data_IF_026067935046
#
_entry.id   IF_026067935046
#
_cell.length_a   1.000
_cell.length_b   1.000
_cell.length_c   1.000
_cell.angle_alpha   90.00
_cell.angle_beta   90.00
_cell.angle_gamma   90.00
#
_symmetry.space_group_name_H-M   'P 1'
#
loop_
_entity.id
_entity.type
_entity.pdbx_description
1 polymer ?
#
# COMPACT_ATOMS: atom_id res chain seq x y z
N UNK A 1 41.34 9.48 -32.59
CA UNK A 1 40.95 8.53 -31.78
C UNK A 1 40.53 9.37 -30.79
N UNK A 2 39.70 9.98 -30.35
CA UNK A 2 39.88 10.60 -28.99
C UNK A 2 40.31 9.77 -27.76
N UNK A 3 41.02 10.12 -27.13
CA UNK A 3 41.10 9.90 -25.62
C UNK A 3 40.28 9.42 -24.61
N UNK A 4 39.98 7.91 -24.40
CA UNK A 4 39.04 7.60 -22.99
C UNK A 4 38.91 8.49 -22.28
N UNK A 5 40.25 9.25 -21.54
CA UNK A 5 40.05 10.39 -20.90
C UNK A 5 39.42 11.33 -20.97
N UNK A 6 39.27 11.92 -21.92
CA UNK A 6 38.53 12.78 -22.57
C UNK A 6 37.19 12.96 -22.48
N UNK A 7 36.72 11.32 -22.73
CA UNK A 7 35.18 11.69 -22.74
C UNK A 7 34.84 11.51 -21.50
N UNK A 8 35.30 11.02 -20.37
CA UNK A 8 35.56 10.95 -18.87
C UNK A 8 35.06 12.39 -18.22
N UNK A 9 36.24 13.29 -18.79
CA UNK A 9 36.10 14.53 -18.47
C UNK A 9 34.73 15.36 -18.90
N UNK A 10 34.33 15.51 -20.10
CA UNK A 10 33.03 15.76 -20.56
C UNK A 10 32.11 15.11 -20.05
N UNK A 11 31.83 13.89 -19.44
CA UNK A 11 31.08 14.03 -18.45
C UNK A 11 30.81 14.18 -17.58
N UNK A 12 31.81 14.24 -16.50
CA UNK A 12 32.01 14.66 -15.07
C UNK A 12 31.39 16.59 -15.26
N UNK A 13 32.39 16.89 -15.87
CA UNK A 13 31.80 18.37 -16.31
C UNK A 13 30.71 18.85 -16.55
N UNK A 14 29.57 17.75 -16.76
CA UNK A 14 28.34 18.54 -16.97
C UNK A 14 27.35 18.04 -15.69
N UNK A 15 27.88 17.45 -14.77
CA UNK A 15 27.39 17.33 -13.63
C UNK A 15 27.75 18.73 -12.11
N UNK A 16 28.76 19.44 -12.38
CA UNK A 16 28.74 20.53 -11.89
C UNK A 16 28.48 21.62 -11.74
N UNK A 17 27.15 21.92 -12.28
CA UNK A 17 26.48 22.67 -12.64
C UNK A 17 25.18 22.74 -12.07
N UNK A 18 24.59 22.82 -10.60
CA UNK A 18 23.77 23.35 -9.97
C UNK A 18 24.03 23.30 -8.54
N UNK A 19 24.37 24.14 -7.86
CA UNK A 19 24.71 24.71 -6.57
C UNK A 19 23.42 24.53 -6.23
N UNK A 20 22.57 22.92 -6.06
CA UNK A 20 21.61 22.71 -4.99
C UNK A 20 22.43 22.60 -3.07
N UNK A 21 22.13 23.69 -2.62
CA UNK A 21 22.07 23.49 -0.99
C UNK A 21 21.72 22.32 -0.42
N UNK A 22 22.97 21.48 -0.68
CA UNK A 22 22.78 20.35 0.32
C UNK A 22 22.81 20.98 1.81
N UNK A 23 21.96 21.03 2.48
CA UNK A 23 21.51 20.90 3.97
C UNK A 23 22.56 19.79 4.53
N UNK A 24 23.71 20.30 5.00
CA UNK A 24 24.22 19.17 6.34
C UNK A 24 23.19 18.61 6.82
N UNK A 25 23.01 17.02 6.38
CA UNK A 25 21.96 16.18 7.24
C UNK A 25 22.01 16.96 8.44
N UNK A 26 20.45 17.23 9.50
CA UNK A 26 20.60 17.77 10.87
C UNK A 26 21.23 16.77 11.71
N UNK A 27 21.88 16.94 12.87
CA UNK A 27 22.54 15.91 13.47
C UNK A 27 21.62 14.89 14.21
N UNK A 28 21.43 13.50 13.75
CA UNK A 28 20.28 12.52 14.03
C UNK A 28 20.22 12.72 15.17
N UNK A 29 18.96 13.09 16.01
CA UNK A 29 18.29 12.87 17.10
C UNK A 29 19.08 11.29 17.79
N UNK A 30 19.31 11.53 18.97
CA UNK A 30 20.32 10.22 19.80
C UNK A 30 19.10 9.15 19.96
N UNK A 31 19.14 8.14 18.95
CA UNK A 31 18.67 6.83 19.11
C UNK A 31 18.36 6.20 19.96
N UNK A 32 17.03 6.58 20.52
CA UNK A 32 15.92 6.15 21.64
C UNK A 32 16.27 4.22 21.69
N UNK A 33 17.14 3.87 22.76
CA UNK A 33 17.54 2.48 22.93
C UNK A 33 16.43 1.21 22.49
N UNK A 34 15.95 1.02 21.36
CA UNK A 34 14.83 0.19 21.05
C UNK A 34 13.75 1.10 19.83
N UNK A 35 14.27 1.46 18.87
CA UNK A 35 13.59 1.89 17.75
C UNK A 35 13.55 0.71 16.51
N UNK A 36 12.15 0.82 17.00
CA UNK A 36 11.77 0.03 15.63
C UNK A 36 11.26 0.45 14.54
N UNK A 37 11.88 0.05 13.55
CA UNK A 37 11.35 1.06 11.65
C UNK A 37 10.01 0.10 11.11
N UNK A 38 9.09 0.60 10.49
CA UNK A 38 8.04 -0.31 10.02
C UNK A 38 8.53 0.36 8.47
N UNK A 39 8.40 -1.41 7.50
CA UNK A 39 8.14 -1.08 6.12
C UNK A 39 7.39 -1.26 5.44
N UNK A 40 6.66 -0.50 4.33
CA UNK A 40 5.76 -0.90 3.55
C UNK A 40 5.86 -0.05 2.21
N UNK A 41 5.16 -1.60 1.26
CA UNK A 41 5.46 -1.55 -0.05
C UNK A 41 5.14 0.08 -0.79
N UNK A 42 5.79 0.38 -1.84
CA UNK A 42 4.71 1.59 -2.53
C UNK A 42 3.09 0.79 -3.23
N UNK A 43 3.27 -0.72 -3.74
CA UNK A 43 1.32 -0.84 -3.70
C UNK A 43 0.73 -0.88 -3.01
N UNK A 44 0.72 -0.50 -1.62
CA UNK A 44 0.00 0.02 -0.37
C UNK A 44 -0.64 1.06 -0.47
N UNK A 45 -1.34 1.76 -0.50
CA UNK A 45 -2.09 3.23 -0.27
C UNK A 45 -1.65 4.02 0.95
N UNK A 46 -0.57 3.91 1.42
CA UNK A 46 -0.45 4.67 2.53
C UNK A 46 -0.70 6.15 2.53
N UNK A 47 -1.33 6.86 2.96
CA UNK A 47 -1.41 8.25 3.57
C UNK A 47 -0.58 9.07 3.14
N UNK A 48 -0.39 10.05 2.81
CA UNK A 48 0.20 10.57 2.36
C UNK A 48 1.53 11.52 3.35
N UNK A 49 0.64 11.49 4.84
CA UNK A 49 1.18 11.92 6.28
C UNK A 49 2.22 11.11 6.77
N UNK A 50 1.60 9.81 6.24
CA UNK A 50 2.61 8.87 6.70
C UNK A 50 3.68 8.60 5.98
N UNK A 51 3.30 8.33 4.61
CA UNK A 51 4.71 8.61 3.75
C UNK A 51 5.98 9.40 4.22
N UNK A 52 5.83 10.68 4.72
CA UNK A 52 6.47 11.47 4.81
C UNK A 52 7.17 11.45 6.15
N UNK A 53 6.78 10.28 6.99
CA UNK A 53 7.07 9.93 8.67
C UNK A 53 7.91 9.52 8.62
N UNK A 54 9.09 9.51 9.66
CA UNK A 54 10.31 9.30 9.80
C UNK A 54 9.80 7.53 10.64
N UNK A 55 8.86 7.14 10.78
CA UNK A 55 8.39 6.00 11.31
C UNK A 55 8.45 4.76 9.93
N UNK A 56 7.57 5.23 9.27
CA UNK A 56 7.29 4.01 8.06
C UNK A 56 8.19 4.73 7.30
N UNK A 57 8.74 3.63 6.15
CA UNK A 57 10.02 3.98 5.06
C UNK A 57 8.89 2.96 3.86
N UNK A 58 9.43 3.66 2.49
CA UNK A 58 8.17 2.82 1.77
C UNK A 58 9.61 2.09 0.87
N UNK A 59 8.95 0.73 0.91
CA UNK A 59 9.84 -0.55 -0.18
C UNK A 59 8.98 0.00 -1.75
N UNK A 60 10.51 0.75 -2.59
CA UNK A 60 10.01 1.05 -3.62
C UNK A 60 9.68 0.04 -4.75
N UNK A 61 8.95 0.25 -5.83
CA UNK A 61 8.00 -0.94 -7.06
C UNK A 61 8.43 -0.24 -8.28
N UNK A 62 8.88 -0.65 -9.23
CA UNK A 62 8.25 -0.27 -10.57
C UNK A 62 7.13 -0.23 -11.39
N UNK A 63 7.17 0.70 -11.78
CA UNK A 63 5.90 0.80 -12.95
C UNK A 63 6.30 1.24 -14.29
N UNK A 64 6.59 0.16 -15.21
CA UNK A 64 6.69 0.42 -16.42
C UNK A 64 5.54 0.55 -17.36
N UNK A 65 5.83 1.79 -18.29
CA UNK A 65 4.69 1.94 -19.32
C UNK A 65 5.54 2.14 -20.36
N UNK A 66 5.02 2.11 -21.53
CA UNK A 66 5.52 2.35 -22.91
C UNK A 66 6.55 3.34 -23.19
N UNK A 67 5.86 4.41 -22.28
CA UNK A 67 6.88 5.94 -22.70
C UNK A 67 7.69 5.86 -21.69
N UNK A 68 8.02 5.53 -20.49
CA UNK A 68 8.47 5.43 -19.27
C UNK A 68 8.69 4.73 -17.85
N UNK A 69 9.52 4.62 -17.35
CA UNK A 69 9.83 3.26 -16.50
C UNK A 69 10.00 4.27 -14.93
N UNK A 70 8.76 4.76 -14.28
CA UNK A 70 9.39 4.95 -12.99
C UNK A 70 9.02 4.16 -11.69
N UNK A 71 9.86 4.93 -10.92
CA UNK A 71 10.09 3.93 -9.29
C UNK A 71 9.18 4.11 -8.66
N UNK A 72 8.22 3.64 -8.23
CA UNK A 72 7.62 4.25 -7.15
C UNK A 72 7.77 4.09 -5.77
N UNK A 73 8.28 5.77 -5.22
CA UNK A 73 8.16 5.96 -3.80
C UNK A 73 7.62 6.50 -3.52
N UNK A 74 6.10 6.58 -3.99
CA UNK A 74 5.38 6.90 -3.49
C UNK A 74 5.62 8.82 -2.86
N UNK A 75 6.53 9.19 -3.61
CA UNK A 75 6.69 10.68 -2.91
C UNK A 75 5.91 11.96 -3.42
N UNK A 76 6.22 13.02 -3.91
CA UNK A 76 5.27 14.11 -4.33
C UNK A 76 5.61 13.86 -5.62
N UNK A 77 6.69 13.46 -6.38
CA UNK A 77 6.81 13.43 -8.16
C UNK A 77 5.73 12.28 -8.50
N UNK A 78 5.87 11.09 -7.54
CA UNK A 78 5.09 10.06 -8.09
C UNK A 78 3.74 10.33 -7.83
N UNK A 79 3.04 11.03 -6.75
CA UNK A 79 1.94 11.49 -6.66
C UNK A 79 1.52 12.01 -8.44
N UNK A 80 1.97 13.29 -8.92
CA UNK A 80 2.06 14.48 -9.72
C UNK A 80 1.73 13.25 -10.89
N UNK A 81 3.09 12.26 -11.14
CA UNK A 81 2.78 11.12 -12.24
C UNK A 81 1.64 10.42 -12.52
N UNK A 82 1.63 10.12 -11.10
CA UNK A 82 0.04 9.30 -10.81
C UNK A 82 -1.45 10.34 -11.55
N UNK A 83 -1.09 11.42 -11.35
CA UNK A 83 -2.58 12.12 -11.99
C UNK A 83 -2.29 12.72 -13.12
N UNK A 84 -0.90 12.64 -13.83
CA UNK A 84 -0.51 13.37 -14.85
C UNK A 84 -0.71 12.39 -15.86
N UNK A 85 -0.10 10.94 -15.55
CA UNK A 85 -0.44 9.72 -15.77
C UNK A 85 -1.60 9.47 -16.92
N UNK A 86 -2.18 9.16 -18.12
CA UNK A 86 -3.32 8.88 -18.82
C UNK A 86 -3.90 7.42 -18.16
N UNK A 87 -4.99 7.28 -17.85
CA UNK A 87 -5.59 5.84 -17.52
C UNK A 87 -5.41 4.93 -18.67
N UNK A 88 -5.06 4.88 -19.78
CA UNK A 88 -5.15 4.29 -21.07
C UNK A 88 -3.60 3.87 -20.73
N UNK A 89 -2.59 4.49 -20.46
CA UNK A 89 -1.25 4.59 -20.47
C UNK A 89 -1.12 3.64 -19.20
N UNK A 90 -1.88 3.78 -17.72
CA UNK A 90 -1.96 3.32 -16.70
C UNK A 90 -2.43 1.58 -16.95
N UNK A 91 -3.72 1.62 -17.29
CA UNK A 91 -4.09 0.32 -17.94
C UNK A 91 -3.18 -0.74 -18.90
N UNK A 92 -1.87 -0.12 -19.13
CA UNK A 92 -1.12 -1.33 -20.05
C UNK A 92 0.52 -1.14 -19.21
N UNK A 93 0.17 -0.23 -18.15
CA UNK A 93 1.68 -0.18 -17.11
C UNK A 93 1.64 -1.56 -16.65
N UNK A 94 3.06 -2.58 -16.30
CA UNK A 94 2.94 -3.14 -15.24
C UNK A 94 3.90 -2.74 -14.56
N UNK A 95 3.29 -3.57 -13.23
CA UNK A 95 4.03 -2.66 -11.95
C UNK A 95 5.04 -4.39 -11.52
N UNK A 96 6.34 -3.82 -10.89
CA UNK A 96 7.01 -5.25 -11.20
C UNK A 96 8.10 -4.62 -9.01
N UNK A 97 8.39 -5.69 -8.76
CA UNK A 97 9.48 -5.19 -7.46
C UNK A 97 10.24 -5.38 -7.77
N UNK A 98 11.24 -4.26 -7.50
CA UNK A 98 12.63 -3.72 -7.94
C UNK A 98 13.63 -5.06 -7.27
N UNK A 99 14.28 -5.88 -7.96
CA UNK A 99 15.72 -6.78 -7.58
C UNK A 99 16.29 -6.23 -6.34
N UNK A 100 17.47 -6.93 -5.85
CA UNK A 100 18.45 -6.37 -4.66
C UNK A 100 19.24 -5.75 -5.01
N UNK A 101 19.79 -5.65 -6.34
CA UNK A 101 20.44 -4.48 -7.25
C UNK A 101 19.54 -3.00 -7.08
N UNK A 102 18.31 -3.12 -7.68
CA UNK A 102 17.72 -1.84 -7.38
C UNK A 102 17.07 -1.35 -6.50
N UNK A 103 16.68 -2.26 -5.58
CA UNK A 103 16.61 -1.91 -3.93
C UNK A 103 17.66 -1.41 -3.50
N UNK A 104 19.33 -1.66 -3.51
CA UNK A 104 20.45 -1.45 -2.81
C UNK A 104 20.36 -0.12 -2.77
N UNK A 105 19.74 0.34 -4.08
CA UNK A 105 20.26 1.98 -4.82
C UNK A 105 19.21 2.80 -4.39
N UNK A 106 17.95 2.33 -3.65
CA UNK A 106 16.84 3.50 -3.04
C UNK A 106 16.50 3.16 -2.06
N UNK A 107 16.93 1.95 -1.20
CA UNK A 107 16.21 1.16 0.11
C UNK A 107 18.07 1.73 0.97
N UNK A 108 18.10 2.10 1.38
CA UNK A 108 18.99 2.76 1.80
C UNK A 108 19.40 2.05 3.14
N UNK A 109 20.77 1.24 3.42
CA UNK A 109 21.03 0.81 4.79
C UNK A 109 21.24 1.57 5.90
N UNK A 110 21.08 3.12 5.42
CA UNK A 110 20.61 3.98 6.76
C UNK A 110 19.33 3.63 7.63
N UNK A 111 18.65 3.06 7.16
CA UNK A 111 17.06 2.55 8.08
C UNK A 111 18.03 1.81 9.31
N UNK A 112 18.49 0.43 8.66
CA UNK A 112 19.74 -0.24 9.68
C UNK A 112 20.28 0.52 10.53
N UNK A 113 21.08 1.57 10.59
CA UNK A 113 21.17 2.20 11.15
C UNK A 113 20.71 3.39 11.89
N UNK A 114 19.44 3.96 11.74
CA UNK A 114 17.95 4.40 12.10
C UNK A 114 17.35 3.57 13.50
N UNK A 115 17.61 2.13 13.20
CA UNK A 115 16.87 1.38 13.53
C UNK A 115 17.27 0.20 14.03
N UNK A 116 16.94 -0.47 15.94
CA UNK A 116 17.47 -1.79 15.92
C UNK A 116 17.40 -3.25 15.30
N UNK A 117 16.28 -2.82 15.31
CA UNK A 117 15.12 -3.43 14.10
C UNK A 117 14.44 -2.87 13.57
N UNK A 118 13.73 -4.15 12.04
CA UNK A 118 12.34 -3.51 11.77
C UNK A 118 11.63 -4.53 10.74
N UNK A 119 10.62 -4.36 10.72
CA UNK A 119 9.14 -5.16 10.15
C UNK A 119 8.79 -4.62 8.71
N UNK A 120 8.79 -5.01 7.91
CA UNK A 120 8.01 -5.12 6.62
C UNK A 120 6.92 -5.92 6.57
N UNK A 121 5.93 -4.79 6.18
CA UNK A 121 4.62 -5.46 5.55
C UNK A 121 4.49 -5.15 3.95
N UNK A 122 4.63 -6.49 3.46
CA UNK A 122 4.05 -6.94 1.88
C UNK A 122 2.93 -6.90 1.77
N UNK A 123 2.68 -6.35 0.28
CA UNK A 123 0.97 -6.66 -0.07
C UNK A 123 1.18 -7.75 -0.73
N UNK A 124 0.50 -8.50 -0.87
CA UNK A 124 0.44 -10.49 -1.28
C UNK A 124 0.68 -10.42 -2.65
N UNK A 125 1.47 -11.72 -3.23
CA UNK A 125 2.31 -11.55 -4.54
C UNK A 125 1.43 -11.15 -5.89
N UNK A 126 -0.19 -11.32 -5.67
CA UNK A 126 -0.99 -10.74 -6.62
C UNK A 126 -1.12 -10.06 -7.00
N UNK A 127 -0.21 -8.59 -6.52
CA UNK A 127 -0.48 -7.68 -6.90
C UNK A 127 0.80 -7.42 -7.40
N UNK A 128 1.95 -7.76 -6.43
CA UNK A 128 3.63 -7.38 -6.40
C UNK A 128 4.54 -8.53 -5.39
N UNK A 129 5.30 -9.05 -5.98
CA UNK A 129 6.13 -9.86 -5.19
C UNK A 129 7.44 -9.37 -4.56
N UNK A 130 7.02 -8.24 -3.70
CA UNK A 130 8.42 -7.74 -3.08
C UNK A 130 8.84 -8.47 -2.21
N UNK A 131 8.20 -9.18 -1.45
CA UNK A 131 8.81 -10.13 -0.40
C UNK A 131 9.84 -10.67 -0.59
N UNK A 132 10.06 -11.50 -1.78
CA UNK A 132 10.95 -12.39 -1.91
C UNK A 132 12.43 -11.29 -2.50
N UNK A 133 12.38 -10.51 -2.77
CA UNK A 133 13.39 -9.27 -3.62
C UNK A 133 14.13 -8.64 -2.21
N UNK A 134 13.02 -8.14 -1.10
CA UNK A 134 13.30 -7.56 0.05
C UNK A 134 14.03 -8.37 0.91
N UNK A 135 13.87 -9.96 0.65
CA UNK A 135 14.40 -11.10 1.55
C UNK A 135 15.71 -11.41 1.01
N UNK A 136 15.95 -11.18 -0.48
CA UNK A 136 17.43 -11.46 -0.93
C UNK A 136 18.30 -10.13 -0.62
N UNK A 137 17.65 -9.08 -1.11
CA UNK A 137 18.27 -8.11 -0.45
C UNK A 137 19.02 -7.73 0.80
N UNK A 138 18.44 -7.85 1.79
CA UNK A 138 18.75 -8.14 3.43
C UNK A 138 19.62 -9.15 3.43
N UNK A 139 19.40 -10.87 2.83
CA UNK A 139 20.51 -11.44 2.76
C UNK A 139 21.96 -10.71 2.21
N UNK A 140 21.78 -10.07 1.38
CA UNK A 140 23.30 -9.99 0.40
C UNK A 140 23.76 -8.84 1.10
N UNK A 141 23.01 -8.04 1.66
CA UNK A 141 23.62 -6.43 2.34
C UNK A 141 24.34 -7.19 4.11
N UNK A 142 23.88 -8.07 4.78
CA UNK A 142 23.88 -8.46 6.00
C UNK A 142 25.23 -8.26 6.30
N UNK A 143 26.42 -7.99 5.52
CA UNK A 143 27.88 -8.34 5.99
C UNK A 143 27.62 -6.45 5.79
N UNK A 144 27.25 -5.46 5.02
CA UNK A 144 27.88 -4.44 5.09
C UNK A 144 26.46 -3.96 5.79
N UNK A 145 25.78 -3.96 6.61
CA UNK A 145 24.70 -3.48 7.69
C UNK A 145 25.78 -3.91 8.93
N UNK A 146 26.65 -4.92 9.06
CA UNK A 146 26.58 -5.55 10.52
C UNK A 146 28.35 -4.47 10.50
N UNK A 147 28.64 -4.51 9.42
CA UNK A 147 29.99 -3.30 9.54
C UNK A 147 29.88 -2.16 9.59
N UNK A 148 28.81 -1.14 8.73
CA UNK A 148 28.44 -0.82 9.45
C UNK A 148 28.10 0.03 10.44
N UNK A 149 26.93 -1.04 10.97
CA UNK A 149 27.18 -0.47 12.44
C UNK A 149 28.08 -0.82 13.74
N UNK A 150 28.80 -1.95 13.33
CA UNK A 150 30.05 -1.54 14.27
C UNK A 150 31.28 -0.24 13.95
N UNK A 151 31.13 -0.05 12.69
CA UNK A 151 31.87 1.66 12.71
C UNK A 151 31.41 2.34 13.44
N UNK A 152 29.83 2.59 13.42
CA UNK A 152 29.22 3.50 14.42
C UNK A 152 28.80 3.51 15.81
N UNK A 153 29.43 2.20 16.17
CA UNK A 153 29.63 1.47 17.71
C UNK A 153 27.93 1.17 17.95
N UNK A 154 26.80 1.03 17.05
CA UNK A 154 25.77 0.53 17.54
C UNK A 154 25.77 -1.34 17.58
N UNK A 155 25.08 -1.88 18.27
CA UNK A 155 25.11 -3.18 17.69
C UNK A 155 24.83 -4.01 16.61
N UNK A 156 25.69 -5.01 16.85
CA UNK A 156 25.76 -5.34 14.65
C UNK A 156 24.55 -6.25 14.47
N UNK A 157 24.43 -6.66 15.12
CA UNK A 157 22.69 -8.17 15.14
C UNK A 157 21.67 -6.51 14.52
N UNK A 158 21.28 -6.80 13.26
CA UNK A 158 20.05 -5.92 13.28
C UNK A 158 18.80 -6.96 13.21
N UNK A 159 17.78 -6.95 13.65
CA UNK A 159 16.47 -7.94 13.60
C UNK A 159 15.61 -7.36 12.56
N UNK A 160 15.44 -8.07 11.59
CA UNK A 160 14.28 -7.87 10.29
C UNK A 160 13.55 -8.73 10.03
N UNK A 161 12.52 -8.71 9.92
CA UNK A 161 11.22 -9.38 9.66
C UNK A 161 9.95 -8.95 8.22
N UNK A 162 10.08 -10.13 7.72
CA UNK A 162 8.92 -9.58 6.50
C UNK A 162 7.22 -10.65 6.78
N UNK A 163 6.58 -9.43 6.32
CA UNK A 163 5.27 -10.35 6.90
C UNK A 163 4.55 -9.90 5.47
N UNK A 164 3.94 -11.02 4.84
CA UNK A 164 2.95 -11.09 4.27
C UNK A 164 1.41 -10.87 4.49
N UNK A 165 1.25 -9.40 4.04
CA UNK A 165 -0.02 -9.03 4.52
C UNK A 165 -1.22 -9.78 4.53
N UNK A 166 -1.21 -10.47 3.15
CA UNK A 166 -2.29 -11.56 2.84
C UNK A 166 -3.54 -10.62 2.34
N UNK A 167 -3.17 -9.21 1.87
CA UNK A 167 -4.07 -8.09 1.52
C UNK A 167 -3.16 -7.09 0.57
N UNK A 168 -4.09 -5.80 0.38
CA UNK A 168 -3.65 -5.06 -1.02
C UNK A 168 -3.83 -3.88 -1.02
N UNK A 169 -3.40 -2.92 -1.60
CA UNK A 169 -3.52 -1.33 -1.33
C UNK A 169 -3.82 -1.19 0.01
N UNK A 170 -5.23 -0.82 0.38
CA UNK A 170 -5.74 -0.13 1.20
C UNK A 170 -5.55 -1.30 2.83
N UNK A 171 -5.75 -1.85 2.48
CA UNK A 171 -5.67 -3.35 3.46
C UNK A 171 -3.93 -3.50 3.87
N UNK A 172 -2.94 -3.54 3.15
CA UNK A 172 -1.35 -3.59 3.40
C UNK A 172 -1.41 -2.54 4.09
N UNK A 173 -2.00 -1.20 3.62
CA UNK A 173 -1.72 0.10 4.17
C UNK A 173 -2.02 -0.18 5.56
N UNK A 174 -3.29 -0.32 5.77
CA UNK A 174 -3.92 -0.33 7.16
C UNK A 174 -3.30 -1.19 8.20
N UNK A 175 -2.39 -2.40 7.39
CA UNK A 175 -1.72 -3.41 8.58
C UNK A 175 -0.24 -2.49 8.86
N UNK A 176 0.30 -1.97 7.67
CA UNK A 176 1.13 -0.94 8.59
C UNK A 176 1.32 0.37 9.13
N UNK A 177 0.33 1.10 9.17
CA UNK A 177 -0.19 2.07 10.04
C UNK A 177 -0.59 1.37 11.56
N UNK A 178 -0.95 0.06 11.60
CA UNK A 178 -1.35 -0.20 12.77
C UNK A 178 -0.47 -0.77 13.67
N UNK A 179 0.46 -1.04 12.71
CA UNK A 179 2.14 -1.84 13.47
C UNK A 179 2.71 -0.41 13.89
N UNK A 180 2.80 0.19 12.99
CA UNK A 180 3.68 1.39 13.54
C UNK A 180 3.12 2.35 14.93
N UNK A 181 1.90 2.47 15.13
CA UNK A 181 1.08 2.59 16.31
C UNK A 181 1.63 1.58 17.33
N UNK A 182 1.15 0.09 17.49
CA UNK A 182 1.50 -0.82 18.24
C UNK A 182 3.28 0.05 18.46
N UNK A 183 4.10 0.25 17.40
CA UNK A 183 5.56 0.77 17.47
C UNK A 183 5.74 1.25 18.70
N UNK A 184 4.86 2.92 18.65
CA UNK A 184 4.60 3.70 19.15
C UNK A 184 4.38 3.77 20.75
N UNK A 185 3.23 2.86 21.01
CA UNK A 185 2.52 2.01 22.25
C UNK A 185 4.06 1.33 22.90
N UNK A 186 5.39 1.28 22.03
CA UNK A 186 6.19 0.51 22.92
C UNK A 186 5.96 -1.09 23.01
N UNK A 187 5.06 -1.57 21.91
CA UNK A 187 5.25 -3.08 21.76
C UNK A 187 6.72 -3.77 21.31
N UNK A 188 7.06 -4.11 21.99
CA UNK A 188 8.18 -5.58 22.07
C UNK A 188 8.33 -6.07 20.42
N UNK A 189 9.33 -5.79 20.09
CA UNK A 189 9.49 -6.17 18.28
C UNK A 189 9.48 -7.52 17.96
N UNK A 190 9.44 -9.03 19.54
CA UNK A 190 8.92 -9.91 19.53
C UNK A 190 7.60 -10.63 19.53
N UNK A 191 6.91 -9.55 19.82
CA UNK A 191 5.27 -9.64 19.90
C UNK A 191 4.91 -9.19 18.20
N UNK A 192 5.20 -7.98 17.53
CA UNK A 192 5.25 -7.45 16.70
C UNK A 192 5.02 -8.74 15.36
N UNK A 193 6.06 -9.45 15.36
CA UNK A 193 5.89 -10.66 14.50
C UNK A 193 4.12 -11.11 14.64
N UNK A 194 3.92 -11.60 16.11
CA UNK A 194 2.59 -12.35 15.89
C UNK A 194 1.18 -11.43 15.59
N UNK A 195 1.53 -10.40 15.98
CA UNK A 195 0.45 -9.31 15.92
C UNK A 195 0.63 -9.27 14.54
N UNK A 196 1.41 -8.90 13.60
CA UNK A 196 1.07 -8.70 12.49
C UNK A 196 0.44 -10.24 11.49
N UNK A 197 1.15 -10.97 12.02
CA UNK A 197 0.05 -12.49 11.56
C UNK A 197 -1.34 -12.31 11.85
N UNK A 198 -1.75 -11.85 12.81
CA UNK A 198 -3.05 -11.11 13.26
C UNK A 198 -3.70 -10.32 12.59
N UNK A 199 -3.08 -9.33 12.08
CA UNK A 199 -3.21 -8.70 11.58
C UNK A 199 -3.98 -8.95 10.19
N UNK A 200 -2.97 -9.93 9.00
CA UNK A 200 -3.27 -10.63 8.32
C UNK A 200 -4.26 -11.00 8.02
N UNK A 201 -4.65 -12.18 9.02
CA UNK A 201 -5.81 -12.86 9.27
C UNK A 201 -7.27 -12.10 9.79
N UNK A 202 -7.57 -10.91 10.22
CA UNK A 202 -8.34 -9.76 10.57
C UNK A 202 -8.74 -8.49 9.80
N UNK A 203 -7.70 -8.54 8.71
CA UNK A 203 -7.85 -7.23 7.90
C UNK A 203 -8.99 -7.61 6.32
N UNK A 204 -9.71 -6.98 6.89
CA UNK A 204 -11.10 -7.17 5.61
C UNK A 204 -11.13 -5.92 4.67
N UNK A 205 -10.61 -6.70 3.20
CA UNK A 205 -10.61 -5.73 2.35
C UNK A 205 -11.93 -5.75 1.38
N UNK A 206 -12.34 -4.31 0.66
CA UNK A 206 -13.66 -4.41 0.16
C UNK A 206 -13.28 -3.40 -0.70
N UNK A 207 -13.55 -3.91 -2.25
CA UNK A 207 -12.89 -3.38 -3.55
C UNK A 207 -14.17 -3.14 -4.87
N UNK A 208 -13.81 -1.90 -5.35
CA UNK A 208 -15.08 -1.50 -6.36
C UNK A 208 -14.14 -1.03 -7.66
N UNK A 209 -14.17 -1.47 -8.74
CA UNK A 209 -13.25 -1.33 -9.79
C UNK A 209 -14.46 -0.40 -10.27
N UNK A 210 -13.51 0.51 -10.55
CA UNK A 210 -14.17 1.48 -11.69
C UNK A 210 -14.61 1.13 -13.12
N UNK A 211 -13.71 0.27 -13.87
CA UNK A 211 -13.81 -0.22 -14.54
C UNK A 211 -13.92 -1.68 -14.69
N UNK A 212 -15.11 -2.64 -14.46
CA UNK A 212 -14.82 -4.21 -14.55
C UNK A 212 -14.10 -5.24 -15.59
N UNK A 213 -14.26 -4.56 -16.32
CA UNK A 213 -13.22 -5.08 -17.54
C UNK A 213 -12.03 -4.50 -17.61
N UNK A 214 -11.75 -3.31 -18.09
CA UNK A 214 -10.68 -3.33 -17.75
C UNK A 214 -9.63 -3.61 -16.31
N UNK A 215 -10.19 -3.93 -15.40
CA UNK A 215 -9.89 -4.61 -14.43
C UNK A 215 -9.27 -6.27 -14.21
N UNK A 216 -10.36 -6.75 -15.18
CA UNK A 216 -10.17 -8.18 -15.36
C UNK A 216 -9.10 -8.21 -16.03
N UNK A 217 -8.88 -7.47 -17.40
CA UNK A 217 -7.94 -7.49 -18.01
C UNK A 217 -6.52 -7.16 -17.52
N UNK A 218 -6.80 -6.18 -16.92
CA UNK A 218 -5.04 -6.04 -15.53
C UNK A 218 -4.80 -7.25 -15.15
N UNK A 219 -5.86 -8.19 -14.18
CA UNK A 219 -5.11 -9.27 -13.48
C UNK A 219 -5.01 -10.23 -14.36
N UNK A 220 -5.45 -10.50 -15.16
CA UNK A 220 -4.72 -10.95 -16.42
C UNK A 220 -3.86 -11.31 -16.77
N UNK A 221 -3.45 -9.72 -17.47
CA UNK A 221 -1.70 -9.69 -17.54
C UNK A 221 -0.77 -10.06 -16.57
N UNK A 222 -1.61 -10.27 -15.20
CA UNK A 222 -0.54 -9.80 -13.86
C UNK A 222 -0.71 -11.57 -13.95
N UNK A 223 -1.87 -12.10 -14.12
CA UNK A 223 -1.50 -13.64 -14.52
C UNK A 223 -1.09 -14.40 -13.05
N UNK A 224 -1.90 -14.00 -11.76
CA UNK A 224 -1.96 -15.01 -10.58
C UNK A 224 -2.75 -15.59 -10.33
N UNK A 225 -2.79 -16.97 -10.39
CA UNK A 225 -4.16 -17.48 -9.51
C UNK A 225 -5.14 -17.15 -8.73
N UNK A 226 -4.65 -16.58 -7.56
CA UNK A 226 -5.01 -16.30 -6.55
C UNK A 226 -5.92 -15.06 -6.98
N UNK A 227 -5.85 -14.12 -7.67
CA UNK A 227 -7.06 -13.27 -8.20
C UNK A 227 -7.95 -14.19 -9.32
N UNK A 228 -7.96 -15.03 -9.45
CA UNK A 228 -9.16 -15.73 -10.73
C UNK A 228 -10.14 -15.86 -10.08
N UNK A 229 -10.90 -15.70 -8.61
CA UNK A 229 -12.17 -15.35 -8.56
C UNK A 229 -13.05 -13.55 -8.66
N UNK A 230 -12.11 -12.27 -8.62
CA UNK A 230 -11.98 -11.46 -9.12
C UNK A 230 -12.14 -11.23 -10.60
N UNK A 231 -11.29 -11.87 -11.35
CA UNK A 231 -10.84 -12.05 -12.91
C UNK A 231 -12.54 -12.51 -13.05
N UNK A 232 -13.10 -13.65 -12.16
CA UNK A 232 -14.39 -14.54 -12.88
C UNK A 232 -15.42 -13.50 -12.63
N UNK A 233 -15.62 -12.83 -11.41
CA UNK A 233 -16.93 -11.44 -10.91
C UNK A 233 -16.70 -10.44 -11.58
N UNK A 234 -15.12 -10.19 -12.20
CA UNK A 234 -15.22 -8.98 -13.38
C UNK A 234 -15.64 -9.38 -14.43
N UNK A 235 -15.55 -10.73 -15.12
CA UNK A 235 -15.86 -10.92 -16.05
C UNK A 235 -16.64 -11.48 -16.91
N UNK A 236 -18.20 -11.11 -15.77
CA UNK A 236 -19.73 -11.01 -16.15
C UNK A 236 -20.53 -10.35 -16.88
N UNK A 237 -21.44 -10.40 -17.32
CA UNK A 237 -22.86 -9.38 -17.70
C UNK A 237 -21.92 -8.09 -18.06
N UNK A 238 -22.28 -6.97 -18.90
CA UNK A 238 -21.48 -5.52 -18.97
C UNK A 238 -22.48 -4.49 -17.93
N UNK A 239 -23.55 -5.25 -16.96
CA UNK A 239 -24.29 -4.62 -16.83
C UNK A 239 -24.52 -4.10 -15.06
N UNK A 240 -23.03 -4.84 -14.61
CA UNK A 240 -23.03 -5.02 -13.14
C UNK A 240 -21.47 -4.69 -12.58
N UNK A 241 -21.11 -3.92 -11.71
CA UNK A 241 -20.77 -3.43 -11.10
C UNK A 241 -19.92 -4.59 -9.90
N UNK A 242 -19.25 -5.43 -9.64
CA UNK A 242 -18.82 -6.43 -8.31
C UNK A 242 -18.37 -5.51 -7.00
N UNK A 243 -18.99 -5.68 -6.02
CA UNK A 243 -17.81 -5.58 -4.79
C UNK A 243 -17.02 -6.64 -4.56
N UNK A 244 -15.61 -6.32 -4.63
CA UNK A 244 -15.30 -7.14 -3.99
C UNK A 244 -14.41 -7.36 -2.99
N UNK A 245 -14.02 -8.70 -2.22
CA UNK A 245 -13.48 -8.64 -1.09
C UNK A 245 -11.95 -9.63 -1.06
N UNK A 246 -11.12 -9.14 -0.24
CA UNK A 246 -10.39 -10.02 0.08
C UNK A 246 -9.91 -10.31 1.90
N UNK A 247 -10.08 -11.51 2.14
CA UNK A 247 -9.82 -11.12 3.88
C UNK A 247 -8.92 -12.32 3.81
N UNK A 248 -8.03 -12.17 4.90
CA UNK A 248 -6.61 -13.19 4.84
C UNK A 248 -6.17 -13.91 3.99
N UNK A 249 -6.42 -13.18 2.85
CA UNK A 249 -5.56 -13.58 1.07
C UNK A 249 -6.61 -14.36 0.61
N UNK A 250 -7.93 -14.61 0.70
CA UNK A 250 -9.09 -15.15 0.09
C UNK A 250 -9.69 -14.39 -0.74
N UNK A 251 -9.53 -14.24 -1.98
CA UNK A 251 -9.94 -13.32 -2.94
C UNK A 251 -11.46 -13.97 -3.32
N UNK A 252 -12.23 -13.05 -3.31
CA UNK A 252 -13.93 -13.22 -3.79
C UNK A 252 -14.79 -11.72 -4.16
N UNK A 253 -16.25 -12.57 -4.80
CA UNK A 253 -17.36 -11.44 -5.16
C UNK A 253 -17.65 -11.23 -3.43
N UNK A 254 -18.06 -10.24 -2.39
CA UNK A 254 -19.12 -9.87 -1.92
C UNK A 254 -20.87 -9.42 -2.08
N UNK A 255 -21.00 -8.79 -3.27
CA UNK A 255 -21.77 -8.30 -3.89
C UNK A 255 -21.78 -8.02 -5.37
N UNK A 256 -23.03 -7.75 -5.53
CA UNK A 256 -22.95 -6.58 -6.88
C UNK A 256 -24.38 -5.97 -6.98
N UNK A 257 -23.54 -4.61 -8.47
CA UNK A 257 -25.05 -4.07 -8.23
C UNK A 257 -24.74 -3.57 -9.62
N UNK A 258 -25.80 -2.77 -10.29
CA UNK A 258 -25.71 -2.23 -11.76
C UNK A 258 -24.83 -1.28 -12.16
N UNK A 259 -23.97 -0.51 -11.58
CA UNK A 259 -22.96 -0.19 -12.01
C UNK A 259 -22.11 0.38 -10.75
N UNK A 260 -20.73 0.79 -10.90
CA UNK A 260 -19.96 1.42 -9.70
C UNK A 260 -20.40 2.56 -8.53
N UNK A 261 -21.30 3.20 -9.36
CA UNK A 261 -21.50 3.92 -8.32
C UNK A 261 -22.41 3.37 -7.30
N UNK A 262 -23.61 2.64 -8.08
CA UNK A 262 -24.32 1.88 -6.78
C UNK A 262 -23.44 0.95 -5.81
N UNK A 263 -22.92 0.07 -6.70
CA UNK A 263 -21.75 -0.48 -5.81
C UNK A 263 -20.73 -0.04 -4.56
N UNK A 264 -20.66 1.47 -5.14
CA UNK A 264 -19.69 1.96 -3.70
C UNK A 264 -20.60 2.49 -2.73
N UNK A 265 -21.95 2.79 -3.62
CA UNK A 265 -22.78 3.64 -1.94
C UNK A 265 -23.63 2.22 -1.54
N UNK A 266 -23.59 1.40 -1.96
CA UNK A 266 -23.66 0.03 -1.22
C UNK A 266 -22.72 -0.35 0.06
N UNK A 267 -21.24 -0.39 -0.85
CA UNK A 267 -20.43 -0.55 0.05
C UNK A 267 -20.06 0.40 1.16
N UNK A 268 -20.39 1.38 1.25
CA UNK A 268 -20.32 2.35 2.27
C UNK A 268 -21.29 2.41 2.77
N UNK A 269 -22.41 1.88 2.84
CA UNK A 269 -23.32 1.55 4.09
C UNK A 269 -23.25 0.52 4.48
N UNK A 270 -23.09 -0.62 3.49
CA UNK A 270 -22.41 -1.42 4.28
C UNK A 270 -21.39 -1.57 5.78
N UNK A 271 -20.66 -0.35 5.71
CA UNK A 271 -19.65 -0.15 6.26
C UNK A 271 -19.62 0.39 7.31
N UNK A 272 -20.50 1.42 6.98
CA UNK A 272 -21.35 2.22 8.14
C UNK A 272 -21.83 1.60 9.16
N UNK A 273 -22.78 0.31 8.62
CA UNK A 273 -23.38 -0.13 9.70
C UNK A 273 -22.25 -1.48 10.17
N UNK A 274 -21.33 -1.44 9.69
CA UNK A 274 -19.90 -2.26 10.39
C UNK A 274 -19.52 -1.51 11.63
N UNK A 275 -19.33 0.12 11.43
CA UNK A 275 -18.89 0.73 12.27
C UNK A 275 -19.79 0.92 13.30
N UNK A 276 -20.83 0.53 13.44
CA UNK A 276 -22.12 0.42 14.65
C UNK A 276 -21.86 -0.88 15.34
N UNK A 277 -21.65 -1.83 14.73
CA UNK A 277 -21.00 -3.64 14.77
C UNK A 277 -19.79 -3.11 16.01
N UNK A 278 -19.11 -2.07 15.53
CA UNK A 278 -17.62 -1.96 15.85
C UNK A 278 -16.50 -2.58 15.09
N UNK A 279 -15.51 -2.40 14.80
CA UNK A 279 -13.96 -2.86 14.84
C UNK A 279 -13.49 -3.16 15.60
N UNK A 280 -12.52 -3.72 15.22
CA UNK A 280 -11.19 -4.34 16.49
C UNK A 280 -9.35 -3.88 16.57
N UNK A 281 -9.71 -2.73 15.52
CA UNK A 281 -8.87 -1.71 14.92
C UNK A 281 -9.14 -0.58 14.94
N UNK A 282 -9.50 1.04 15.64
CA UNK A 282 -10.32 2.13 15.49
C UNK A 282 -9.86 2.52 14.29
N UNK A 283 -9.78 2.42 13.21
CA UNK A 283 -8.90 3.33 12.16
C UNK A 283 -9.92 2.56 11.14
N UNK A 284 -10.31 3.09 9.81
CA UNK A 284 -10.74 2.55 8.75
C UNK A 284 -9.75 3.52 7.33
N UNK A 285 -9.33 2.56 6.56
CA UNK A 285 -8.59 3.64 5.46
C UNK A 285 -9.20 3.32 4.51
N UNK A 286 -9.69 4.24 3.23
CA UNK A 286 -10.27 4.58 1.66
C UNK A 286 -9.20 5.32 1.17
N UNK A 287 -8.85 4.21 -0.13
CA UNK A 287 -8.13 5.06 -0.93
C UNK A 287 -8.82 4.86 -2.30
N UNK A 288 -8.97 5.79 -3.17
CA UNK A 288 -9.74 6.37 -4.28
C UNK A 288 -8.83 6.62 -5.16
N UNK A 289 -9.42 5.62 -6.54
CA UNK A 289 -8.59 6.26 -7.74
C UNK A 289 -9.45 7.36 -8.63
N UNK A 290 -9.66 8.25 -8.19
CA UNK A 290 -10.63 9.19 -8.40
C UNK A 290 -10.59 10.90 -7.65
N UNK A 291 -11.10 12.07 -8.01
CA UNK A 291 -11.51 13.06 -7.34
C UNK A 291 -12.07 12.50 -5.65
N UNK A 292 -11.50 13.06 -5.07
CA UNK A 292 -11.67 13.02 -3.43
C UNK A 292 -12.88 13.30 -2.99
N UNK A 293 -12.98 15.01 -3.60
CA UNK A 293 -14.44 15.61 -3.29
C UNK A 293 -15.44 15.19 -3.75
N UNK A 294 -15.62 14.65 -5.17
CA UNK A 294 -16.32 13.49 -5.87
C UNK A 294 -17.15 12.21 -4.75
N UNK A 295 -15.91 11.58 -4.11
CA UNK A 295 -16.64 10.93 -3.04
C UNK A 295 -16.75 11.32 -1.44
N UNK A 296 -16.40 12.60 -1.28
CA UNK A 296 -16.36 13.37 0.34
C UNK A 296 -18.18 13.66 -0.20
N UNK A 297 -18.67 14.44 -1.43
CA UNK A 297 -20.02 14.83 -1.69
C UNK A 297 -20.88 13.92 -1.90
N UNK A 298 -20.84 12.40 -1.28
CA UNK A 298 -21.70 11.00 -1.35
C UNK A 298 -22.39 11.55 -0.30
N UNK A 299 -23.44 11.03 -0.40
CA UNK A 299 -24.50 10.95 1.31
C UNK A 299 -24.11 9.71 1.86
N UNK A 300 -23.73 8.49 1.16
CA UNK A 300 -23.25 7.28 2.39
C UNK A 300 -22.16 7.93 2.86
N UNK A 301 -20.95 8.92 2.04
CA UNK A 301 -19.76 8.83 2.42
C UNK A 301 -19.66 9.86 3.54
N UNK A 302 -20.76 10.56 3.49
CA UNK A 302 -21.14 11.47 4.86
C UNK A 302 -21.78 10.91 6.06
N UNK A 303 -22.70 10.09 5.69
CA UNK A 303 -22.86 9.22 6.99
C UNK A 303 -22.13 8.27 7.79
N UNK A 304 -21.03 7.59 6.78
CA UNK A 304 -19.91 6.74 6.94
C UNK A 304 -18.97 7.44 8.01
N UNK A 305 -18.91 8.52 7.74
CA UNK A 305 -17.99 10.08 8.48
C UNK A 305 -18.52 9.92 9.24
N UNK A 306 -19.80 10.44 10.09
CA UNK A 306 -21.21 10.92 10.77
C UNK A 306 -20.73 9.31 11.52
N UNK A 307 -21.15 8.49 11.21
CA UNK A 307 -20.99 7.07 12.14
C UNK A 307 -19.37 7.11 12.78
N UNK A 308 -18.23 6.91 12.29
CA UNK A 308 -17.13 6.72 12.40
C UNK A 308 -16.66 8.10 13.78
N UNK A 309 -16.93 9.10 13.51
CA UNK A 309 -17.14 10.23 14.54
C UNK A 309 -17.79 9.99 15.44
N UNK A 310 -18.57 9.19 15.59
CA UNK A 310 -19.57 9.11 17.20
C UNK A 310 -19.03 7.73 17.62
N UNK A 311 -18.43 6.52 16.76
CA UNK A 311 -17.66 5.82 17.41
C UNK A 311 -16.61 6.00 17.64
N UNK A 312 -15.61 6.75 17.47
CA UNK A 312 -14.43 7.41 17.83
C UNK A 312 -13.32 6.71 16.84
N UNK A 313 -13.68 5.75 15.86
CA UNK A 313 -13.04 5.12 15.16
C UNK A 313 -12.12 6.63 13.79
N UNK A 314 -11.10 6.06 13.51
CA UNK A 314 -10.07 6.96 12.22
C UNK A 314 -10.96 6.63 11.49
N UNK A 315 -11.34 7.91 10.25
CA UNK A 315 -11.94 7.74 8.89
C UNK A 315 -10.67 8.05 8.41
N UNK A 316 -9.88 7.60 7.68
CA UNK A 316 -8.50 7.86 6.77
C UNK A 316 -9.01 7.81 5.17
N UNK A 317 -9.27 8.79 4.23
CA UNK A 317 -9.59 9.09 3.40
C UNK A 317 -7.80 9.63 2.45
N UNK A 318 -7.24 8.34 1.24
CA UNK A 318 -6.34 8.95 0.61
C UNK A 318 -6.44 8.73 -0.66
N UNK A 319 -5.70 9.03 -2.05
CA UNK A 319 -5.77 8.94 -3.22
C UNK A 319 -4.78 7.28 -3.11
N UNK A 320 -5.48 6.54 -4.26
CA UNK A 320 -4.42 5.52 -4.78
C UNK A 320 -2.87 5.93 -4.97
N UNK A 321 -1.84 5.23 -4.98
CA UNK A 321 -0.62 5.32 -5.45
C UNK A 321 -0.53 5.29 -6.91
N UNK A 322 0.90 5.16 -7.30
CA UNK A 322 1.17 5.48 -9.06
C UNK A 322 0.86 3.75 -9.25
N UNK A 323 1.58 2.87 -8.39
CA UNK A 323 1.80 1.36 -8.72
C UNK A 323 0.48 0.77 -8.41
N UNK A 324 -0.32 1.50 -7.67
CA UNK A 324 -2.16 0.85 -7.19
C UNK A 324 -2.89 1.71 -8.57
N UNK A 325 -2.66 2.70 -9.04
CA UNK A 325 -3.40 3.25 -10.24
C UNK A 325 -3.08 2.42 -11.55
N UNK A 326 -1.65 1.70 -11.65
CA UNK A 326 -1.77 0.88 -12.61
C UNK A 326 -2.37 -0.91 -12.24
N UNK A 327 -2.46 -0.89 -11.40
CA UNK A 327 -3.38 -2.20 -11.15
C UNK A 327 -4.78 -2.25 -10.61
N UNK A 328 -4.60 -0.98 -10.42
CA UNK A 328 -6.81 -0.53 -10.38
C UNK A 328 -7.08 0.31 -11.58
N UNK A 329 -8.44 0.66 -11.11
CA UNK A 329 -9.06 1.04 -13.04
C UNK A 329 -9.90 2.19 -12.25
N UNK A 330 -9.46 3.54 -13.64
CA UNK A 330 -9.92 5.11 -12.76
C UNK A 330 -11.41 4.43 -12.41
N UNK A 331 -11.67 5.80 -11.23
CA UNK A 331 -12.98 5.69 -10.53
C UNK A 331 -12.68 4.56 -9.41
N UNK A 332 -11.93 3.36 -9.03
CA UNK A 332 -11.65 2.17 -8.32
C UNK A 332 -11.90 2.83 -7.00
N UNK A 333 -12.68 2.39 -6.37
CA UNK A 333 -12.40 2.28 -4.55
C UNK A 333 -12.23 1.06 -4.04
N UNK A 334 -11.28 1.00 -3.01
CA UNK A 334 -10.65 0.62 -2.00
C UNK A 334 -10.86 0.81 -0.32
N UNK A 335 -11.64 -0.06 0.56
CA UNK A 335 -11.72 0.36 1.80
C UNK A 335 -11.13 -0.91 2.53
N UNK A 336 -10.34 -0.55 3.70
CA UNK A 336 -9.90 -1.73 4.87
C UNK A 336 -10.50 -1.14 6.29
N UNK A 337 -10.33 -2.06 6.91
CA UNK A 337 -11.08 -2.35 8.36
C UNK A 337 -10.35 -3.49 8.90
N UNK A 338 -10.08 -3.16 9.99
CA UNK A 338 -9.71 -5.03 10.74
C UNK A 338 -10.68 -5.08 11.94
N UNK A 339 -11.01 -6.52 12.03
CA UNK A 339 -12.39 -6.55 12.86
C UNK A 339 -12.28 -8.63 12.87
N UNK A 340 -12.35 -8.72 14.74
CA UNK A 340 -12.05 -10.25 14.57
C UNK A 340 -13.46 -11.33 14.11
N UNK A 341 -14.61 -9.87 14.26
CA UNK A 341 -15.79 -11.14 13.84
C UNK A 341 -15.91 -11.79 12.30
N UNK A 342 -16.43 -12.44 11.76
CA UNK A 342 -16.33 -13.21 10.42
C UNK A 342 -17.51 -12.75 10.26
N UNK A 343 -17.33 -12.50 8.58
CA UNK A 343 -17.83 -11.35 7.88
C UNK A 343 -19.14 -11.94 7.07
N UNK A 344 -19.67 -13.13 7.88
CA UNK A 344 -21.18 -13.67 7.82
C UNK A 344 -22.26 -12.17 7.64
N UNK A 345 -22.09 -11.54 9.04
CA UNK A 345 -22.40 -10.49 9.42
C UNK A 345 -22.65 -9.11 8.22
N UNK A 346 -21.22 -8.79 7.55
CA UNK A 346 -21.48 -7.58 6.30
C UNK A 346 -22.46 -8.33 5.39
N UNK A 347 -21.80 -9.44 4.69
CA UNK A 347 -22.76 -9.82 3.61
C UNK A 347 -24.00 -9.79 3.71
N UNK A 348 -25.03 -10.16 5.30
CA UNK A 348 -25.82 -10.45 5.64
C UNK A 348 -26.72 -8.79 6.13
N UNK A 349 -25.84 -8.08 6.09
CA UNK A 349 -26.23 -6.83 6.38
C UNK A 349 -26.73 -5.83 5.23
N UNK A 350 -25.77 -5.86 3.93
CA UNK A 350 -26.11 -5.77 2.43
C UNK A 350 -27.36 -6.14 2.27
N UNK A 351 -27.34 -7.44 1.90
CA UNK A 351 -29.02 -7.92 1.41
C UNK A 351 -30.02 -7.22 2.53
N UNK A 352 -29.65 -6.92 4.08
CA UNK A 352 -30.86 -6.25 4.47
C UNK A 352 -31.62 -5.00 3.90
N UNK A 353 -30.51 -4.22 3.62
CA UNK A 353 -30.37 -2.57 3.15
C UNK A 353 -31.38 -2.48 1.66
N UNK A 354 -30.66 -3.73 0.64
CA UNK A 354 -31.39 -3.84 -0.49
C UNK A 354 -32.90 -4.24 -0.60
N UNK A 355 -32.94 -4.38 0.43
CA UNK A 355 -34.70 -4.94 0.69
C UNK A 355 -35.84 -4.32 1.35
N UNK A 356 -35.17 -2.22 2.14
CA UNK A 356 -36.15 -1.76 2.17
C UNK A 356 -36.25 -0.73 0.51
N UNK A 357 -35.29 -1.25 -0.13
CA UNK A 357 -35.87 -0.33 -1.39
C UNK A 357 -36.67 -1.01 -3.07
N UNK A 358 -37.56 -2.00 -2.31
CA UNK A 358 -38.97 -2.78 -2.81
C UNK A 358 -39.89 -2.31 -2.12
#
# INVERSE_FOLDING_TARGET
MRDKNDILMDFLSTFTRNDEVVDEPEPLPAASPNSIGVLCDAAADLPSDSVDSADISVVPVAVRMNSENIIDRRTAYEQTKAQETSDADLLKAEVKALDPAGLAYRLSSRFAIEFDSAIAICSHHSVVDVAPQLRSYMKSHSDEVRSLRREKGLNPKFEFTIHDSRSVFAGTALQALAIREFVRQGIHYRNLRRTAERLADHTHLLFVPGDTKAFARVLKRVGDLSVEPWIRACSGLTAFSPVLGCDGGQFGAVDKSFNARKSIGAMLQGLTQRVYVGVSYPRILVSYAGELSTLRAMPEFEELTAATREMDIVLSLTHMGLATRALATPGSLCVAYISTASDSSFVSTMQMADSRLI
#
